data_IF_347175213841
#
_entry.id   IF_347175213841
#
_cell.length_a   1.000
_cell.length_b   1.000
_cell.length_c   1.000
_cell.angle_alpha   90.00
_cell.angle_beta   90.00
_cell.angle_gamma   90.00
#
_symmetry.space_group_name_H-M   'P 1'
#
loop_
_entity.id
_entity.type
_entity.pdbx_description
1 polymer ?
#
# COMPACT_ATOMS: atom_id res chain seq x y z
N UNK A 1 -16.22 -19.81 28.00
CA UNK A 1 -17.13 -20.11 27.41
C UNK A 1 -17.30 -18.83 25.91
N UNK A 2 -17.07 -19.34 25.10
CA UNK A 2 -16.62 -17.93 23.76
C UNK A 2 -18.30 -18.37 23.35
N UNK A 3 -19.16 -17.08 23.42
CA UNK A 3 -20.39 -17.24 22.77
C UNK A 3 -20.09 -16.49 21.45
N UNK A 4 -20.29 -17.52 20.32
CA UNK A 4 -20.08 -17.02 19.00
C UNK A 4 -21.05 -16.20 18.06
N UNK A 5 -21.04 -15.22 18.00
CA UNK A 5 -21.86 -14.70 16.63
C UNK A 5 -21.75 -14.89 15.70
N UNK A 6 -22.86 -15.83 15.37
CA UNK A 6 -23.47 -16.10 13.77
C UNK A 6 -22.91 -15.43 12.62
N UNK A 7 -21.93 -16.44 11.92
CA UNK A 7 -21.31 -16.69 10.85
C UNK A 7 -22.34 -15.89 9.68
N UNK A 8 -22.01 -14.79 9.05
CA UNK A 8 -22.93 -14.42 7.98
C UNK A 8 -21.97 -14.88 6.63
N UNK A 9 -22.89 -15.96 6.31
CA UNK A 9 -22.66 -16.60 4.63
C UNK A 9 -21.61 -16.17 3.87
N UNK A 10 -20.30 -17.07 4.46
CA UNK A 10 -19.40 -17.13 2.93
C UNK A 10 -18.39 -16.22 2.38
N UNK A 11 -18.75 -14.78 2.57
CA UNK A 11 -18.28 -13.81 1.67
C UNK A 11 -16.78 -13.30 2.19
N UNK A 12 -15.89 -13.49 1.39
CA UNK A 12 -14.50 -12.92 1.86
C UNK A 12 -14.47 -11.33 1.79
N UNK A 13 -13.49 -10.24 2.59
CA UNK A 13 -13.63 -9.29 2.43
C UNK A 13 -12.10 -9.19 1.65
N UNK A 14 -12.05 -8.40 0.42
CA UNK A 14 -11.02 -8.43 -0.18
C UNK A 14 -9.90 -7.68 0.35
N UNK A 15 -10.38 -6.47 1.15
CA UNK A 15 -9.53 -5.86 2.23
C UNK A 15 -9.77 -5.51 3.16
N UNK A 16 -9.36 -5.59 4.58
CA UNK A 16 -9.35 -5.06 5.55
C UNK A 16 -8.36 -4.31 6.55
N UNK A 17 -8.97 -2.88 7.14
CA UNK A 17 -7.51 -2.31 7.50
C UNK A 17 -8.51 -1.42 8.63
N UNK A 18 -7.57 -1.00 9.40
CA UNK A 18 -8.06 0.17 10.67
C UNK A 18 -8.14 1.36 10.74
N UNK A 19 -9.61 2.38 10.91
CA UNK A 19 -10.38 3.21 10.30
C UNK A 19 -10.38 4.31 11.66
N UNK A 20 -10.40 5.24 11.61
CA UNK A 20 -11.27 5.97 12.46
C UNK A 20 -12.72 6.41 11.94
N UNK A 21 -13.50 6.08 12.23
CA UNK A 21 -15.00 6.72 11.27
C UNK A 21 -15.44 8.15 11.87
N UNK A 22 -16.19 8.76 11.66
CA UNK A 22 -16.91 9.88 11.64
C UNK A 22 -18.00 10.42 11.03
N UNK A 23 -18.95 11.10 11.96
CA UNK A 23 -20.23 11.34 11.07
C UNK A 23 -20.47 12.87 11.02
N UNK A 24 -21.17 13.26 9.98
CA UNK A 24 -21.44 14.89 10.26
C UNK A 24 -22.54 14.99 11.53
N UNK A 25 -22.18 16.43 11.78
CA UNK A 25 -23.07 16.58 12.82
C UNK A 25 -24.16 17.20 11.84
N UNK A 26 -25.28 16.44 12.81
CA UNK A 26 -26.39 16.46 12.63
C UNK A 26 -27.33 17.77 12.01
N UNK A 27 -26.87 18.23 13.17
CA UNK A 27 -27.58 19.99 13.39
C UNK A 27 -26.82 20.89 12.44
N UNK A 28 -25.56 20.63 12.37
CA UNK A 28 -24.86 22.18 11.83
C UNK A 28 -24.19 21.26 10.11
N UNK A 29 -24.46 20.39 10.32
CA UNK A 29 -24.05 20.15 8.59
C UNK A 29 -22.60 20.27 8.45
N UNK A 30 -21.82 21.32 9.14
CA UNK A 30 -20.37 21.74 8.80
C UNK A 30 -19.68 21.33 9.61
N UNK A 31 -19.73 20.48 10.81
CA UNK A 31 -18.56 19.62 11.04
C UNK A 31 -18.56 18.35 11.23
N UNK A 32 -17.34 17.49 11.46
CA UNK A 32 -17.06 15.97 11.22
C UNK A 32 -16.91 15.97 13.04
N UNK A 33 -17.82 14.92 13.45
CA UNK A 33 -17.85 14.38 14.80
C UNK A 33 -17.27 13.01 14.77
N UNK A 34 -16.37 12.18 15.28
CA UNK A 34 -16.04 10.89 15.43
C UNK A 34 -16.68 9.90 16.43
N UNK A 35 -17.23 8.90 15.39
CA UNK A 35 -18.29 8.25 15.86
C UNK A 35 -17.58 6.79 16.72
N UNK A 36 -16.37 6.80 16.78
CA UNK A 36 -15.35 6.30 17.81
C UNK A 36 -14.03 6.94 18.37
N UNK A 37 -14.15 6.23 19.42
CA UNK A 37 -12.79 6.48 20.26
C UNK A 37 -11.40 5.87 19.29
N UNK A 38 -11.68 4.77 19.49
CA UNK A 38 -10.11 4.61 18.62
C UNK A 38 -10.52 3.81 17.20
N UNK A 39 -9.14 3.74 16.76
CA UNK A 39 -9.88 3.14 14.95
C UNK A 39 -10.08 1.57 14.81
N UNK A 40 -11.44 1.15 14.61
CA UNK A 40 -12.42 0.20 14.19
C UNK A 40 -12.04 -0.36 12.94
N UNK A 41 -12.19 -1.53 13.41
CA UNK A 41 -11.83 -2.68 12.05
C UNK A 41 -12.92 -2.38 11.04
N UNK A 42 -12.52 -1.72 9.46
CA UNK A 42 -13.23 -1.79 7.99
C UNK A 42 -13.12 -2.77 7.52
N UNK A 43 -13.78 -4.04 6.63
CA UNK A 43 -13.76 -4.54 5.85
C UNK A 43 -14.46 -4.30 4.44
N UNK A 44 -13.79 -4.23 2.90
CA UNK A 44 -14.34 -3.69 1.77
C UNK A 44 -15.00 -4.71 0.87
N UNK A 45 -15.79 -5.18 0.61
CA UNK A 45 -16.24 -6.26 -0.26
C UNK A 45 -16.67 -5.52 -1.46
N UNK A 46 -17.23 -6.34 -2.89
CA UNK A 46 -17.31 -6.38 -3.78
C UNK A 46 -18.86 -7.00 -4.24
N UNK A 47 -19.71 -6.20 -4.58
CA UNK A 47 -20.99 -7.29 -4.57
C UNK A 47 -20.91 -7.76 -6.54
N UNK A 48 -20.10 -8.23 -6.64
CA UNK A 48 -20.51 -8.75 -7.89
C UNK A 48 -22.47 -8.59 -8.75
N UNK A 49 -23.01 -8.88 -8.14
CA UNK A 49 -24.41 -9.04 -8.58
C UNK A 49 -25.13 -7.66 -8.69
N UNK A 50 -24.69 -6.44 -8.21
CA UNK A 50 -25.06 -5.35 -7.62
C UNK A 50 -23.74 -4.45 -8.44
N UNK A 51 -22.63 -4.91 -9.09
CA UNK A 51 -21.17 -4.21 -9.69
C UNK A 51 -21.36 -2.95 -8.74
N UNK A 52 -20.85 -3.05 -7.15
CA UNK A 52 -20.75 -2.40 -6.45
C UNK A 52 -20.12 -2.61 -5.32
N UNK A 53 -19.26 -1.85 -4.48
CA UNK A 53 -18.16 -1.92 -3.05
C UNK A 53 -19.62 -1.63 -1.91
N UNK A 54 -19.09 -2.68 -1.21
CA UNK A 54 -19.29 -2.58 0.10
C UNK A 54 -18.46 -2.08 1.23
N UNK A 55 -18.77 -1.60 2.32
CA UNK A 55 -17.84 -1.26 3.23
C UNK A 55 -18.24 -1.51 4.54
N UNK A 56 -18.01 -2.53 5.36
CA UNK A 56 -18.41 -3.02 6.65
C UNK A 56 -17.35 -3.09 7.65
N UNK A 57 -18.08 -2.57 9.14
CA UNK A 57 -17.20 -2.36 10.09
C UNK A 57 -18.39 -3.34 11.12
N UNK A 58 -17.21 -4.26 11.19
CA UNK A 58 -17.82 -5.28 12.73
C UNK A 58 -17.36 -4.84 14.02
N UNK A 59 -17.24 -3.89 14.40
CA UNK A 59 -17.72 -3.56 15.68
C UNK A 59 -19.10 -2.30 16.18
N UNK A 60 -20.06 -3.02 14.98
CA UNK A 60 -21.65 -2.04 14.70
C UNK A 60 -22.19 -2.24 15.94
N UNK A 61 -22.78 -2.98 16.56
CA UNK A 61 -24.06 -3.16 17.17
C UNK A 61 -24.16 -1.68 17.96
N UNK A 62 -23.73 -1.31 18.69
CA UNK A 62 -23.56 0.35 18.68
C UNK A 62 -24.24 1.64 17.98
N UNK A 63 -23.55 1.33 16.91
CA UNK A 63 -23.66 2.37 15.85
C UNK A 63 -25.06 2.10 15.00
N UNK A 64 -24.94 1.23 14.38
CA UNK A 64 -26.84 0.73 14.21
C UNK A 64 -27.82 0.80 14.86
N UNK A 65 -27.73 1.16 16.41
CA UNK A 65 -28.66 1.67 17.32
C UNK A 65 -28.54 2.90 16.75
N UNK A 66 -27.66 4.08 17.07
CA UNK A 66 -27.66 5.26 16.89
C UNK A 66 -27.83 5.84 15.12
N UNK A 67 -27.43 4.99 14.30
CA UNK A 67 -27.81 4.82 12.82
C UNK A 67 -29.29 4.84 12.47
N UNK A 68 -30.27 4.24 13.45
CA UNK A 68 -31.52 3.70 13.39
C UNK A 68 -31.99 4.35 13.93
N UNK A 69 -31.90 5.06 14.83
CA UNK A 69 -32.15 6.44 15.90
C UNK A 69 -31.96 8.03 15.04
N UNK A 70 -31.02 8.25 14.36
CA UNK A 70 -30.33 9.07 13.54
C UNK A 70 -31.96 9.19 12.06
N UNK A 71 -31.84 7.58 11.70
CA UNK A 71 -33.46 7.67 10.42
C UNK A 71 -34.28 7.75 11.02
N UNK A 72 -35.01 7.23 12.21
CA UNK A 72 -36.10 7.76 12.77
C UNK A 72 -36.22 9.27 13.36
N UNK A 73 -35.33 10.32 14.06
CA UNK A 73 -35.50 11.11 14.20
C UNK A 73 -35.84 12.11 12.53
N UNK A 74 -35.07 11.64 11.61
CA UNK A 74 -35.32 12.28 10.42
C UNK A 74 -36.99 11.81 9.75
N UNK A 75 -37.30 10.66 9.80
CA UNK A 75 -38.75 10.15 9.50
C UNK A 75 -39.59 10.78 10.29
N UNK A 76 -39.39 11.19 11.72
CA UNK A 76 -40.22 11.88 12.72
C UNK A 76 -40.66 13.09 12.22
N UNK A 77 -39.53 13.71 11.89
CA UNK A 77 -39.36 15.84 11.11
C UNK A 77 -40.26 15.18 9.76
N UNK A 78 -40.26 14.04 8.95
CA UNK A 78 -40.95 14.08 7.94
C UNK A 78 -42.84 14.10 8.00
N UNK A 79 -42.84 13.25 9.14
CA UNK A 79 -43.97 13.02 9.58
C UNK A 79 -44.82 14.10 9.87
N UNK A 80 -44.46 15.44 10.38
CA UNK A 80 -44.99 16.61 11.31
C UNK A 80 -45.05 17.74 10.23
N UNK A 81 -44.45 17.62 8.81
CA UNK A 81 -45.24 18.51 7.96
C UNK A 81 -46.93 17.94 7.55
N UNK A 82 -47.80 19.26 7.68
CA UNK A 82 -49.04 19.01 7.48
C UNK A 82 -49.30 18.66 5.23
N UNK A 83 -50.07 17.85 5.06
CA UNK A 83 -50.34 17.51 3.84
C UNK A 83 -50.25 18.65 3.06
N UNK A 84 -49.57 18.45 1.82
CA UNK A 84 -49.38 19.37 0.55
C UNK A 84 -48.49 19.57 -0.31
N UNK A 85 -48.07 18.87 -1.63
CA UNK A 85 -47.46 18.53 -2.99
C UNK A 85 -46.27 18.42 -2.42
N UNK A 86 -45.65 17.39 -2.82
CA UNK A 86 -44.40 16.72 -3.06
C UNK A 86 -44.01 17.06 -4.44
N UNK A 87 -42.66 17.66 -4.74
CA UNK A 87 -41.82 18.12 -5.19
C UNK A 87 -40.44 18.75 -5.10
N UNK A 88 -39.63 18.33 -4.61
CA UNK A 88 -38.43 18.90 -4.88
C UNK A 88 -37.33 18.24 -3.86
N UNK A 89 -36.67 17.29 -4.86
CA UNK A 89 -35.48 16.70 -4.29
C UNK A 89 -34.60 17.73 -3.91
N UNK A 90 -33.98 17.91 -3.01
CA UNK A 90 -32.70 18.38 -2.31
C UNK A 90 -31.46 18.26 -3.04
N UNK A 91 -31.18 18.93 -4.62
CA UNK A 91 -29.87 18.91 -5.22
C UNK A 91 -28.48 19.23 -4.29
N UNK A 92 -28.06 17.74 -3.68
CA UNK A 92 -26.43 18.19 -2.74
C UNK A 92 -25.72 18.82 -3.27
N UNK A 93 -25.46 20.00 -3.69
CA UNK A 93 -23.97 20.50 -4.34
C UNK A 93 -22.79 20.05 -3.52
N UNK A 94 -22.45 18.94 -4.17
CA UNK A 94 -21.04 18.19 -3.83
C UNK A 94 -20.28 19.05 -4.43
N UNK A 95 -19.41 20.12 -3.49
CA UNK A 95 -18.20 20.63 -4.13
C UNK A 95 -17.69 20.49 -3.02
N UNK A 96 -16.54 19.74 -1.87
CA UNK A 96 -15.69 19.86 -1.42
C UNK A 96 -15.19 18.77 -1.42
N UNK A 97 -13.85 19.01 -2.56
CA UNK A 97 -12.53 18.42 -2.51
C UNK A 97 -11.71 19.05 -1.34
N UNK A 98 -10.86 17.98 -0.38
CA UNK A 98 -9.66 18.34 0.05
C UNK A 98 -8.71 18.52 -0.74
N UNK A 99 -7.91 19.91 -0.27
CA UNK A 99 -6.76 20.04 -0.77
C UNK A 99 -5.59 18.75 -0.60
N UNK A 100 -4.99 18.49 -1.01
CA UNK A 100 -3.73 17.55 -0.79
C UNK A 100 -2.47 18.15 -1.10
N UNK A 101 -2.27 18.53 0.37
CA UNK A 101 -0.54 19.65 0.21
C UNK A 101 -0.69 18.84 1.66
N UNK A 102 0.69 18.18 1.55
CA UNK A 102 1.73 18.08 2.54
C UNK A 102 2.10 16.58 2.99
N UNK A 103 2.86 16.14 2.29
CA UNK A 103 3.98 14.96 2.49
C UNK A 103 5.23 14.61 1.56
N UNK A 104 6.03 15.49 1.60
CA UNK A 104 7.46 15.71 1.23
C UNK A 104 7.99 15.56 2.54
N UNK A 105 8.75 13.67 2.31
CA UNK A 105 10.26 13.54 3.27
C UNK A 105 9.60 12.44 4.01
N UNK A 106 9.75 11.26 4.22
CA UNK A 106 9.96 10.14 4.85
C UNK A 106 10.06 8.76 4.12
N UNK A 107 11.56 8.38 3.71
CA UNK A 107 11.75 7.31 3.04
C UNK A 107 11.20 6.12 3.92
N UNK A 108 10.37 5.41 3.41
CA UNK A 108 10.63 3.71 4.25
C UNK A 108 10.22 2.72 3.22
N UNK A 109 11.32 1.97 2.69
CA UNK A 109 11.03 0.58 1.63
C UNK A 109 9.90 -0.28 2.17
N UNK A 110 9.25 -0.84 1.34
CA UNK A 110 8.55 -2.11 1.02
C UNK A 110 7.40 -1.87 0.66
N UNK A 111 6.90 -2.62 -0.69
CA UNK A 111 6.24 -2.59 -1.90
C UNK A 111 5.76 -4.28 -2.26
N UNK A 112 5.32 -4.80 -1.96
CA UNK A 112 4.96 -6.23 -2.58
C UNK A 112 3.45 -6.28 -3.46
N UNK A 113 3.60 -7.18 -4.45
CA UNK A 113 2.81 -6.78 -5.55
C UNK A 113 1.69 -6.33 -5.59
N UNK A 114 1.33 -5.54 -6.27
CA UNK A 114 0.09 -4.80 -7.05
C UNK A 114 -0.50 -5.50 -7.63
N UNK A 115 -1.71 -6.30 -7.06
CA UNK A 115 -2.34 -7.09 -8.08
C UNK A 115 -2.99 -6.79 -8.98
N UNK A 116 -2.67 -6.80 -10.48
CA UNK A 116 -3.98 -6.79 -11.53
C UNK A 116 -4.97 -7.25 -11.42
N UNK A 117 -6.06 -6.60 -11.91
CA UNK A 117 -7.61 -7.09 -12.03
C UNK A 117 -7.73 -8.35 -13.42
N UNK A 118 -8.41 -8.89 -12.83
CA UNK A 118 -8.64 -10.14 -13.98
C UNK A 118 -9.30 -9.94 -15.03
N UNK A 119 -8.93 -10.03 -16.58
CA UNK A 119 -9.45 -10.14 -17.82
C UNK A 119 -10.86 -10.89 -17.59
N UNK A 120 -11.78 -9.79 -18.28
CA UNK A 120 -12.87 -10.38 -17.96
C UNK A 120 -13.05 -10.54 -19.36
N UNK A 121 -13.47 -11.64 -19.83
CA UNK A 121 -14.05 -12.43 -21.50
C UNK A 121 -15.56 -12.01 -21.34
N UNK A 122 -16.08 -11.48 -22.46
CA UNK A 122 -17.80 -10.94 -22.65
C UNK A 122 -18.55 -12.38 -22.98
N UNK A 123 -19.36 -12.52 -21.86
CA UNK A 123 -20.59 -13.57 -22.33
C UNK A 123 -21.78 -13.44 -20.94
N UNK A 124 -22.54 -12.34 -21.58
CA UNK A 124 -24.05 -12.31 -21.55
C UNK A 124 -24.99 -11.24 -22.31
N UNK A 125 -25.59 -11.69 -22.90
CA UNK A 125 -27.03 -11.41 -23.97
C UNK A 125 -27.73 -10.94 -23.47
N UNK A 126 -28.48 -9.97 -24.36
CA UNK A 126 -29.50 -8.84 -23.46
C UNK A 126 -30.74 -9.68 -24.02
N UNK A 127 -32.30 -9.07 -23.73
CA UNK A 127 -33.14 -8.94 -24.78
C UNK A 127 -33.50 -7.75 -24.44
N UNK A 128 -34.16 -6.67 -25.62
CA UNK A 128 -34.62 -5.98 -25.50
C UNK A 128 -36.13 -5.79 -25.52
N UNK A 129 -36.92 -4.58 -25.29
CA UNK A 129 -38.06 -4.67 -25.51
C UNK A 129 -38.42 -3.75 -26.65
N UNK A 130 -39.62 -3.95 -27.72
CA UNK A 130 -40.34 -3.62 -28.77
C UNK A 130 -40.99 -2.52 -28.51
N UNK A 131 -41.40 -1.60 -29.15
CA UNK A 131 -41.70 -0.90 -29.90
C UNK A 131 -43.42 -0.47 -29.16
N UNK A 132 -43.92 0.56 -28.75
CA UNK A 132 -44.99 1.49 -29.78
C UNK A 132 -44.95 2.67 -29.88
N UNK A 133 -45.15 3.28 -31.21
CA UNK A 133 -45.62 4.42 -31.97
C UNK A 133 -46.73 5.36 -30.80
N UNK A 134 -46.21 6.81 -31.24
CA UNK A 134 -47.20 7.77 -31.59
C UNK A 134 -48.40 8.41 -31.28
N UNK A 135 -48.47 9.75 -31.12
CA UNK A 135 -49.30 10.52 -31.92
C UNK A 135 -49.68 11.59 -30.96
N UNK A 136 -49.93 13.24 -31.67
CA UNK A 136 -49.74 14.23 -32.11
C UNK A 136 -51.14 14.83 -31.11
N UNK A 137 -51.01 16.33 -31.15
CA UNK A 137 -52.10 17.25 -31.10
C UNK A 137 -52.30 18.19 -29.78
N UNK A 138 -51.80 19.20 -29.60
CA UNK A 138 -52.33 20.32 -29.41
C UNK A 138 -53.79 20.60 -28.38
N UNK A 139 -53.48 21.69 -27.81
CA UNK A 139 -54.46 23.30 -27.75
C UNK A 139 -55.86 22.80 -26.92
N UNK A 140 -55.79 23.38 -25.76
CA UNK A 140 -57.04 24.09 -25.53
C UNK A 140 -56.86 25.04 -24.07
N UNK A 141 -57.42 25.93 -24.09
CA UNK A 141 -57.30 27.32 -23.19
C UNK A 141 -58.51 26.92 -22.19
N UNK A 142 -58.89 27.34 -21.04
CA UNK A 142 -60.08 28.36 -20.25
C UNK A 142 -60.31 26.98 -19.31
N UNK A 143 -59.98 27.24 -17.88
CA UNK A 143 -60.81 29.15 -17.81
C UNK A 143 -61.56 28.84 -16.35
N UNK A 144 -62.03 28.74 -14.82
CA UNK A 144 -62.64 28.12 -14.44
C UNK A 144 -62.53 28.28 -12.61
N UNK A 145 -63.22 29.82 -12.20
CA UNK A 145 -63.24 30.40 -11.20
C UNK A 145 -64.25 29.51 -10.03
N UNK A 146 -63.87 29.24 -8.98
CA UNK A 146 -64.75 28.69 -8.05
C UNK A 146 -64.25 29.01 -6.72
N UNK A 147 -64.52 30.42 -6.14
CA UNK A 147 -64.17 30.39 -4.52
C UNK A 147 -65.13 29.88 -3.53
N UNK A 148 -64.87 29.48 -2.72
CA UNK A 148 -65.73 29.66 -1.54
C UNK A 148 -65.39 30.45 0.01
N UNK A 149 -66.14 30.53 0.44
CA UNK A 149 -65.33 31.80 1.52
C UNK A 149 -65.58 31.30 3.18
N UNK A 150 -64.65 31.92 3.56
CA UNK A 150 -64.37 32.11 5.45
C UNK A 150 -63.60 33.44 5.65
N UNK A 151 -64.87 33.47 6.32
CA UNK A 151 -65.07 33.96 8.09
C UNK A 151 -63.86 35.31 8.70
N UNK A 152 -64.46 35.77 8.84
CA UNK A 152 -63.56 37.12 10.27
C UNK A 152 -63.36 36.74 11.27
N UNK A 153 -62.52 37.22 11.74
CA UNK A 153 -62.59 37.59 12.81
C UNK A 153 -62.05 39.25 13.10
N UNK A 154 -62.83 40.08 14.00
CA UNK A 154 -62.67 41.10 14.86
C UNK A 154 -61.50 42.04 15.46
N UNK A 155 -61.24 43.44 15.75
CA UNK A 155 -60.69 44.04 16.44
C UNK A 155 -61.22 45.07 16.75
N UNK A 156 -61.36 45.72 18.25
CA UNK A 156 -61.73 46.89 18.52
C UNK A 156 -60.71 47.49 18.56
N UNK A 157 -61.65 49.06 19.03
CA UNK A 157 -60.54 50.54 18.75
C UNK A 157 -59.89 51.14 19.58
N UNK A 158 -58.95 51.85 19.19
CA UNK A 158 -58.95 53.22 20.07
C UNK A 158 -58.28 54.52 19.49
N UNK A 159 -57.84 55.44 19.39
CA UNK A 159 -57.43 56.83 19.55
C UNK A 159 -57.84 58.07 18.70
N UNK A 160 -58.47 58.76 19.57
CA UNK A 160 -58.53 60.71 19.63
C UNK A 160 -58.77 60.99 18.30
N UNK A 161 -59.56 62.11 18.42
CA UNK A 161 -59.94 63.06 19.51
C UNK A 161 -61.08 63.69 19.50
N UNK A 162 -61.86 64.60 20.81
CA UNK A 162 -62.74 65.41 20.77
C UNK A 162 -62.17 66.31 21.09
N UNK A 163 -62.90 67.61 19.79
CA UNK A 163 -63.14 68.83 20.59
C UNK A 163 -64.32 69.25 20.03
N UNK A 164 -64.63 70.06 20.70
CA UNK A 164 -66.20 70.45 20.74
C UNK A 164 -66.78 71.25 19.68
N UNK A 165 -68.15 71.00 19.48
CA UNK A 165 -68.49 72.09 18.41
C UNK A 165 -70.29 71.10 19.01
N UNK A 166 -70.97 72.23 19.86
CA UNK A 166 -72.00 72.37 19.76
C UNK A 166 -73.59 71.76 18.96
N UNK A 167 -74.77 71.54 19.39
CA UNK A 167 -75.81 71.26 18.44
C UNK A 167 -76.35 71.95 17.90
N UNK A 168 -77.42 71.62 16.67
CA UNK A 168 -78.84 70.79 17.27
C UNK A 168 -79.81 69.97 16.58
N UNK A 169 -80.41 69.30 17.16
CA UNK A 169 -81.57 68.54 16.56
C UNK A 169 -81.84 68.06 16.02
N UNK A 170 -82.65 66.80 15.93
CA UNK A 170 -83.03 66.06 14.13
C UNK A 170 -84.00 66.41 13.24
N UNK A 171 -84.03 66.19 12.13
CA UNK A 171 -84.93 66.96 11.14
C UNK A 171 -85.27 65.87 10.09
N UNK A 172 -86.58 65.76 9.78
CA UNK A 172 -87.15 64.49 8.68
C UNK A 172 -86.19 64.20 7.65
N UNK A 173 -85.22 63.29 7.82
CA UNK A 173 -84.52 63.05 6.93
C UNK A 173 -85.12 62.91 5.48
N UNK A 174 -85.11 63.27 4.59
CA UNK A 174 -86.10 62.96 3.18
C UNK A 174 -85.40 61.34 2.77
N UNK A 175 -86.07 60.51 2.38
CA UNK A 175 -85.92 58.84 1.82
C UNK A 175 -84.62 59.34 1.20
N UNK A 176 -84.53 60.08 0.29
CA UNK A 176 -83.42 60.46 -0.88
C UNK A 176 -82.42 60.78 -0.14
N UNK A 177 -82.06 61.23 1.32
CA UNK A 177 -80.89 61.88 1.93
C UNK A 177 -80.41 60.52 2.30
N UNK A 178 -81.41 59.51 2.86
CA UNK A 178 -80.82 58.53 3.36
C UNK A 178 -79.91 57.27 2.24
N UNK A 179 -80.58 57.17 1.68
CA UNK A 179 -80.33 56.48 0.36
C UNK A 179 -78.92 57.00 -0.43
N UNK A 180 -78.95 58.38 -0.29
CA UNK A 180 -77.63 58.64 -1.03
C UNK A 180 -76.34 58.47 0.40
N UNK A 181 -76.86 58.12 1.84
CA UNK A 181 -75.52 58.06 2.92
C UNK A 181 -75.57 56.86 2.88
N UNK A 182 -76.25 55.87 2.37
CA UNK A 182 -76.16 54.03 2.42
C UNK A 182 -75.08 53.72 1.21
N UNK A 183 -75.55 54.33 -0.49
CA UNK A 183 -74.36 54.35 -1.56
C UNK A 183 -73.39 55.07 -1.31
N UNK A 184 -73.28 56.43 -0.30
CA UNK A 184 -71.94 57.04 -0.10
C UNK A 184 -71.27 56.05 0.66
N UNK A 185 -71.67 55.80 1.53
CA UNK A 185 -71.17 54.57 2.42
C UNK A 185 -70.35 52.78 1.83
N UNK A 186 -71.47 52.78 0.92
CA UNK A 186 -71.17 51.68 -0.02
C UNK A 186 -69.87 51.84 -0.74
N UNK A 187 -70.04 53.61 -1.88
CA UNK A 187 -68.97 53.50 -2.18
C UNK A 187 -67.94 53.50 -1.95
N UNK A 188 -67.63 54.27 -0.15
CA UNK A 188 -66.36 54.04 0.62
C UNK A 188 -65.66 52.77 0.80
N UNK A 189 -66.81 52.10 0.98
CA UNK A 189 -66.16 50.82 1.41
C UNK A 189 -65.53 49.98 -0.22
N UNK A 190 -66.22 50.84 -1.65
CA UNK A 190 -65.72 50.04 -2.84
C UNK A 190 -64.41 50.64 -2.70
N UNK A 191 -63.96 51.63 -2.76
CA UNK A 191 -62.87 52.39 -3.21
C UNK A 191 -61.83 52.06 -2.02
N UNK A 192 -62.12 52.03 -0.61
CA UNK A 192 -61.01 51.28 0.00
C UNK A 192 -60.79 49.85 -0.30
N UNK A 193 -61.99 49.24 -1.30
CA UNK A 193 -61.33 47.26 -1.35
C UNK A 193 -60.57 47.81 -2.82
N UNK A 194 -60.89 49.03 -3.61
CA UNK A 194 -60.00 49.03 -5.20
C UNK A 194 -58.73 49.48 -4.48
N UNK A 195 -58.58 50.50 -2.89
CA UNK A 195 -57.06 50.92 -3.28
C UNK A 195 -56.22 49.45 -2.60
N UNK A 196 -56.90 48.67 -1.76
CA UNK A 196 -56.57 47.55 -1.50
C UNK A 196 -55.66 46.51 -2.67
N UNK A 197 -56.93 46.89 -3.75
CA UNK A 197 -56.53 45.97 -4.91
C UNK A 197 -55.06 46.47 -5.56
N UNK A 198 -55.47 47.89 -6.03
CA UNK A 198 -54.21 48.36 -6.60
C UNK A 198 -52.79 48.29 -6.05
N UNK A 199 -53.05 47.91 -4.29
CA UNK A 199 -51.80 47.84 -3.48
C UNK A 199 -51.20 45.90 -3.94
N UNK A 200 -52.29 45.27 -3.88
CA UNK A 200 -52.06 43.58 -4.41
C UNK A 200 -51.84 43.65 -5.54
N UNK A 201 -51.71 44.37 -6.60
CA UNK A 201 -51.28 44.42 -7.97
C UNK A 201 -49.46 44.69 -7.90
N UNK A 202 -49.57 46.00 -7.09
CA UNK A 202 -47.79 46.62 -7.47
C UNK A 202 -47.18 45.51 -6.73
N UNK A 203 -47.64 44.87 -5.57
CA UNK A 203 -47.23 43.84 -4.73
C UNK A 203 -46.77 42.84 -5.74
N UNK A 204 -47.84 42.50 -6.42
CA UNK A 204 -47.57 41.19 -7.21
C UNK A 204 -46.57 41.85 -8.24
N UNK A 205 -46.57 42.88 -9.21
CA UNK A 205 -45.66 43.04 -9.97
C UNK A 205 -44.42 43.49 -9.79
N UNK A 206 -43.78 44.06 -8.01
CA UNK A 206 -42.60 44.06 -7.87
C UNK A 206 -42.17 42.66 -7.71
N UNK A 207 -42.84 41.44 -7.17
CA UNK A 207 -42.27 40.38 -7.13
C UNK A 207 -42.30 39.34 -8.00
N UNK A 208 -43.16 39.66 -9.11
CA UNK A 208 -42.59 39.03 -10.81
C UNK A 208 -41.28 39.76 -11.10
N UNK A 209 -41.25 41.02 -10.70
CA UNK A 209 -40.08 41.91 -11.82
C UNK A 209 -38.81 41.32 -10.62
N UNK A 210 -38.39 41.06 -9.16
CA UNK A 210 -37.75 40.08 -8.44
C UNK A 210 -37.79 38.78 -9.29
N UNK A 211 -38.45 38.25 -9.61
CA UNK A 211 -38.08 36.83 -9.91
C UNK A 211 -38.01 36.92 -11.67
N UNK A 212 -38.33 37.73 -12.04
CA UNK A 212 -37.56 37.61 -13.56
C UNK A 212 -36.25 37.98 -13.18
N UNK A 213 -35.66 39.35 -12.75
CA UNK A 213 -34.52 39.14 -12.43
C UNK A 213 -33.24 37.95 -12.10
N UNK A 214 -34.24 37.60 -10.98
CA UNK A 214 -33.71 35.96 -10.37
C UNK A 214 -33.37 35.00 -11.10
N UNK A 215 -34.24 35.01 -12.52
CA UNK A 215 -34.65 34.20 -13.47
C UNK A 215 -33.24 34.33 -14.35
N UNK A 216 -33.23 35.88 -14.43
CA UNK A 216 -32.10 36.28 -15.77
C UNK A 216 -30.63 35.75 -14.91
N UNK A 217 -30.35 36.22 -13.51
CA UNK A 217 -29.15 36.23 -12.97
C UNK A 217 -28.62 34.69 -13.38
N UNK A 218 -29.77 33.77 -13.00
CA UNK A 218 -29.31 32.12 -13.12
C UNK A 218 -29.02 31.55 -14.29
N UNK A 219 -30.02 32.42 -15.22
CA UNK A 219 -29.74 31.74 -17.16
C UNK A 219 -28.32 32.34 -17.36
N UNK A 220 -27.68 33.84 -16.84
CA UNK A 220 -26.52 34.58 -17.08
C UNK A 220 -25.52 33.12 -16.43
N UNK A 221 -25.47 32.87 -14.83
CA UNK A 221 -24.52 32.05 -14.51
C UNK A 221 -24.84 30.68 -15.11
N UNK A 222 -25.59 29.90 -15.92
CA UNK A 222 -26.01 28.72 -16.00
C UNK A 222 -25.12 29.02 -17.84
N UNK A 223 -24.59 29.33 -18.45
CA UNK A 223 -24.27 30.35 -19.65
C UNK A 223 -22.79 29.76 -19.10
N UNK A 224 -22.39 31.16 -17.90
CA UNK A 224 -21.15 30.85 -17.42
C UNK A 224 -20.51 29.54 -17.18
N UNK A 225 -21.52 28.97 -16.38
CA UNK A 225 -20.94 27.25 -16.04
C UNK A 225 -20.42 26.65 -16.99
N UNK A 226 -21.78 26.54 -18.12
CA UNK A 226 -21.19 26.00 -19.79
C UNK A 226 -20.09 25.99 -20.15
N UNK A 227 -19.18 27.43 -20.16
CA UNK A 227 -18.05 27.65 -20.69
C UNK A 227 -16.79 26.96 -19.71
N UNK A 228 -16.97 27.42 -18.59
CA UNK A 228 -16.38 26.56 -17.31
C UNK A 228 -16.27 25.06 -17.76
N UNK A 229 -17.19 24.60 -17.89
CA UNK A 229 -17.02 23.14 -18.44
C UNK A 229 -16.57 22.63 -20.26
N UNK A 230 -16.69 23.83 -20.74
CA UNK A 230 -15.91 23.98 -22.04
C UNK A 230 -14.19 23.86 -21.51
N UNK A 231 -14.08 24.69 -20.89
CA UNK A 231 -12.97 24.76 -20.41
C UNK A 231 -12.10 24.02 -19.86
N UNK A 232 -12.85 23.22 -19.06
CA UNK A 232 -12.33 21.57 -18.45
C UNK A 232 -12.46 20.65 -18.74
N UNK A 233 -13.05 20.36 -19.95
CA UNK A 233 -13.07 19.10 -21.06
C UNK A 233 -11.20 20.05 -21.52
N UNK A 234 -11.31 20.83 -22.22
CA UNK A 234 -10.20 21.19 -22.87
C UNK A 234 -9.09 20.77 -22.35
N UNK A 235 -9.00 21.47 -20.95
CA UNK A 235 -7.70 20.91 -20.15
C UNK A 235 -7.67 19.34 -19.95
N UNK A 236 -8.70 18.71 -19.81
CA UNK A 236 -8.66 17.24 -19.64
C UNK A 236 -7.91 16.74 -21.06
N UNK A 237 -8.55 16.52 -22.12
CA UNK A 237 -8.29 16.24 -23.14
C UNK A 237 -6.90 16.30 -23.53
N UNK A 238 -5.98 17.95 -22.99
CA UNK A 238 -4.59 18.05 -23.19
C UNK A 238 -3.72 17.28 -22.45
N UNK A 239 -3.79 17.07 -21.01
CA UNK A 239 -3.57 16.22 -20.23
C UNK A 239 -3.98 15.00 -20.37
N UNK A 240 -4.79 14.91 -21.04
CA UNK A 240 -4.82 12.86 -21.45
C UNK A 240 -3.80 12.52 -22.60
N UNK A 241 -3.67 14.13 -23.75
CA UNK A 241 -2.69 13.50 -24.59
C UNK A 241 -1.23 13.76 -23.77
N UNK A 242 -0.94 14.61 -23.03
CA UNK A 242 0.08 14.78 -22.83
C UNK A 242 0.96 13.25 -21.63
N UNK A 243 -0.24 12.66 -20.89
CA UNK A 243 -0.32 11.09 -20.27
C UNK A 243 0.17 10.16 -21.37
N UNK A 244 -1.06 10.13 -22.64
CA UNK A 244 -0.58 9.43 -23.83
C UNK A 244 1.03 9.46 -24.48
N UNK A 245 1.59 10.75 -24.86
CA UNK A 245 2.89 10.79 -24.87
C UNK A 245 3.75 10.70 -23.86
N UNK A 246 3.62 10.71 -22.58
CA UNK A 246 4.60 10.68 -21.75
C UNK A 246 4.52 8.71 -21.51
N UNK A 247 3.52 8.06 -21.62
CA UNK A 247 3.54 6.64 -21.48
C UNK A 247 4.42 6.00 -22.94
N UNK A 248 3.78 6.70 -23.94
CA UNK A 248 4.59 6.23 -25.56
C UNK A 248 6.44 6.51 -24.35
N UNK A 249 6.43 7.54 -24.07
CA UNK A 249 8.21 8.03 -23.79
C UNK A 249 8.78 6.83 -23.11
N UNK A 250 7.28 6.22 -21.57
CA UNK A 250 7.85 5.09 -20.91
C UNK A 250 7.91 4.02 -21.58
N UNK A 251 7.10 3.27 -22.21
CA UNK A 251 7.08 2.59 -23.02
C UNK A 251 8.55 2.46 -23.77
N UNK A 252 9.06 3.51 -24.81
CA UNK A 252 10.38 3.27 -25.08
C UNK A 252 10.90 3.48 -24.43
N UNK A 253 11.55 4.03 -22.85
CA UNK A 253 12.42 4.10 -22.14
C UNK A 253 12.51 2.82 -21.06
N UNK A 254 11.15 1.93 -21.02
CA UNK A 254 11.00 0.67 -20.59
C UNK A 254 11.11 -0.48 -21.25
N UNK A 255 11.25 0.04 -22.83
CA UNK A 255 12.01 -0.51 -23.47
C UNK A 255 13.31 -1.62 -23.04
N UNK A 256 13.32 -2.23 -22.51
CA UNK A 256 14.36 -3.21 -21.45
C UNK A 256 14.36 -4.28 -22.80
N UNK A 257 14.85 -3.98 -23.87
CA UNK A 257 15.42 -4.63 -24.74
C UNK A 257 16.62 -3.85 -24.59
N UNK A 258 17.28 -2.82 -24.98
CA UNK A 258 18.66 -1.98 -25.29
C UNK A 258 19.35 -2.90 -23.97
N UNK A 259 19.18 -2.52 -22.68
CA UNK A 259 19.28 -2.53 -21.29
C UNK A 259 19.41 -4.05 -20.78
N UNK A 260 18.33 -4.58 -21.42
CA UNK A 260 18.48 -6.70 -20.69
C UNK A 260 19.01 -6.87 -21.95
N UNK A 261 19.33 -6.41 -23.04
CA UNK A 261 19.93 -6.83 -24.38
C UNK A 261 22.05 -6.99 -23.88
N UNK A 262 22.14 -5.93 -23.50
CA UNK A 262 23.36 -5.73 -22.47
C UNK A 262 23.84 -6.46 -21.54
N UNK A 263 22.80 -6.87 -20.45
CA UNK A 263 22.75 -7.30 -19.09
C UNK A 263 23.02 -9.28 -19.99
N UNK A 264 22.26 -9.15 -21.20
CA UNK A 264 22.18 -10.76 -21.70
C UNK A 264 23.84 -11.02 -22.30
N UNK A 265 24.47 -9.94 -23.00
CA UNK A 265 25.83 -10.00 -23.79
C UNK A 265 26.46 -10.21 -22.64
N UNK A 266 26.78 -9.43 -21.49
CA UNK A 266 27.50 -9.82 -20.43
C UNK A 266 27.05 -10.91 -19.96
N UNK A 267 26.15 -11.45 -19.27
CA UNK A 267 26.36 -12.23 -18.67
C UNK A 267 26.59 -13.59 -19.47
N UNK A 268 26.35 -14.04 -20.76
CA UNK A 268 27.14 -14.83 -22.04
C UNK A 268 28.27 -14.56 -21.75
N UNK A 269 28.86 -12.95 -21.50
CA UNK A 269 30.74 -13.26 -21.91
C UNK A 269 30.95 -14.10 -20.52
N UNK A 270 30.29 -13.97 -19.12
CA UNK A 270 31.16 -14.28 -18.29
C UNK A 270 30.35 -15.32 -18.11
N UNK A 271 29.73 -16.11 -18.77
CA UNK A 271 29.83 -17.87 -18.66
C UNK A 271 30.25 -18.43 -19.33
N UNK A 272 31.13 -17.51 -20.80
CA UNK A 272 32.29 -18.06 -21.27
C UNK A 272 33.52 -17.85 -21.02
N UNK A 273 33.63 -16.88 -19.95
CA UNK A 273 34.38 -16.75 -18.69
C UNK A 273 34.98 -17.55 -17.99
N UNK A 274 33.82 -17.92 -17.70
CA UNK A 274 33.89 -19.00 -16.58
C UNK A 274 34.46 -20.37 -17.05
N UNK A 275 33.57 -20.72 -18.05
CA UNK A 275 33.97 -22.26 -19.14
C UNK A 275 35.49 -22.01 -19.57
N UNK A 276 35.94 -21.15 -19.74
CA UNK A 276 37.35 -21.09 -19.80
C UNK A 276 38.30 -21.32 -18.80
N UNK A 277 37.91 -20.54 -17.78
CA UNK A 277 38.69 -20.62 -16.33
C UNK A 277 38.57 -22.19 -15.92
N UNK A 278 37.46 -22.96 -15.88
CA UNK A 278 37.33 -24.16 -15.47
C UNK A 278 37.75 -25.35 -16.36
N UNK A 279 38.17 -24.81 -17.58
CA UNK A 279 38.87 -26.19 -18.80
C UNK A 279 40.42 -25.84 -18.20
N UNK A 280 40.88 -23.98 -18.15
CA UNK A 280 42.16 -24.01 -17.53
C UNK A 280 42.93 -24.45 -16.63
N UNK A 281 41.57 -24.32 -14.99
CA UNK A 281 41.64 -24.93 -13.87
C UNK A 281 41.92 -26.72 -13.81
N UNK A 282 41.10 -27.45 -15.02
CA UNK A 282 41.59 -28.79 -15.23
C UNK A 282 42.49 -29.22 -15.92
N UNK A 283 43.08 -28.22 -16.54
CA UNK A 283 44.31 -28.54 -17.53
C UNK A 283 45.59 -28.31 -16.19
N UNK A 284 45.38 -27.05 -15.25
CA UNK A 284 46.17 -27.11 -14.27
C UNK A 284 46.28 -28.49 -13.05
N UNK A 285 45.68 -28.72 -13.02
CA UNK A 285 45.21 -29.53 -12.32
C UNK A 285 46.07 -30.92 -12.80
N UNK A 286 45.72 -31.38 -14.22
CA UNK A 286 46.66 -32.65 -14.65
C UNK A 286 47.86 -32.42 -14.61
N UNK A 287 48.35 -30.80 -15.22
CA UNK A 287 49.75 -30.86 -15.18
C UNK A 287 50.26 -31.14 -13.72
N UNK A 288 49.42 -30.94 -12.78
CA UNK A 288 50.16 -31.12 -11.17
C UNK A 288 50.24 -32.71 -11.12
N UNK A 289 48.93 -32.85 -11.09
CA UNK A 289 48.81 -34.68 -11.16
C UNK A 289 50.04 -35.48 -12.10
N UNK A 290 50.27 -35.28 -13.45
CA UNK A 290 51.51 -35.72 -13.71
C UNK A 290 52.52 -35.51 -13.43
N UNK A 291 53.17 -34.00 -12.82
CA UNK A 291 53.83 -33.83 -11.99
C UNK A 291 54.11 -34.62 -11.08
N UNK A 292 53.50 -34.57 -10.00
CA UNK A 292 53.21 -35.79 -9.11
C UNK A 292 53.57 -36.70 -9.24
N UNK A 293 52.70 -37.50 -10.50
CA UNK A 293 53.18 -38.72 -10.81
C UNK A 293 54.87 -39.33 -11.13
N UNK A 294 55.44 -37.93 -11.65
CA UNK A 294 56.56 -38.12 -11.96
C UNK A 294 57.39 -37.85 -11.04
N UNK A 295 57.70 -37.17 -10.24
CA UNK A 295 58.32 -37.27 -8.93
C UNK A 295 58.36 -38.60 -8.28
N UNK A 296 56.88 -39.02 -7.31
CA UNK A 296 56.94 -40.03 -6.72
C UNK A 296 57.73 -41.24 -6.96
N UNK A 297 58.41 -41.72 -8.23
CA UNK A 297 59.02 -42.93 -8.35
C UNK A 297 60.70 -42.26 -8.08
N UNK A 298 61.21 -40.67 -8.34
CA UNK A 298 62.60 -40.12 -7.52
C UNK A 298 62.65 -39.87 -6.19
N UNK A 299 61.50 -39.90 -5.39
CA UNK A 299 61.53 -39.67 -4.23
C UNK A 299 61.19 -41.29 -3.75
N UNK A 300 60.89 -42.06 -4.18
CA UNK A 300 61.23 -43.72 -4.34
C UNK A 300 62.32 -44.20 -4.29
N UNK A 301 62.93 -44.14 -5.16
CA UNK A 301 64.54 -43.71 -5.00
C UNK A 301 65.31 -43.77 -4.32
N UNK A 302 65.26 -42.34 -4.07
CA UNK A 302 65.70 -41.44 -3.25
C UNK A 302 65.39 -42.15 -1.37
N UNK A 303 64.85 -42.72 -1.62
CA UNK A 303 64.55 -43.43 0.03
C UNK A 303 65.47 -44.77 -0.09
N UNK A 304 65.43 -45.57 -1.35
CA UNK A 304 65.58 -46.73 -1.33
C UNK A 304 67.03 -47.00 -1.36
N UNK A 305 67.90 -45.65 -2.09
CA UNK A 305 68.92 -45.33 -1.89
C UNK A 305 69.61 -44.44 -0.77
N UNK A 306 68.64 -43.90 -0.11
CA UNK A 306 68.99 -43.53 1.49
C UNK A 306 69.14 -44.87 2.72
N UNK A 307 68.65 -46.01 2.38
CA UNK A 307 68.27 -47.29 3.13
C UNK A 307 69.39 -47.79 3.23
N UNK A 308 69.86 -48.36 1.79
CA UNK A 308 70.63 -49.17 1.59
C UNK A 308 71.93 -48.19 2.01
N UNK A 309 72.58 -46.84 1.93
CA UNK A 309 73.50 -46.25 2.04
C UNK A 309 73.12 -46.65 3.69
N UNK A 310 72.42 -46.56 4.79
CA UNK A 310 72.47 -46.74 6.35
C UNK A 310 72.53 -48.17 6.28
N UNK A 311 72.41 -48.62 5.84
CA UNK A 311 72.80 -50.18 5.86
C UNK A 311 74.28 -50.94 5.22
N UNK A 312 74.65 -50.29 4.70
CA UNK A 312 76.24 -50.33 4.17
C UNK A 312 77.00 -49.40 5.41
N UNK A 313 76.71 -48.10 5.78
CA UNK A 313 77.47 -48.14 6.90
C UNK A 313 77.43 -48.71 8.27
N UNK A 314 76.09 -49.22 8.46
CA UNK A 314 76.13 -50.10 9.98
C UNK A 314 76.69 -51.69 9.04
N UNK A 315 76.87 -51.85 8.09
CA UNK A 315 77.69 -53.30 7.63
C UNK A 315 79.50 -52.46 8.14
N UNK A 316 79.51 -51.73 7.95
CA UNK A 316 81.21 -51.02 8.07
C UNK A 316 81.64 -50.65 9.52
N UNK A 317 80.65 -50.04 10.16
CA UNK A 317 80.39 -50.15 11.52
C UNK A 317 80.61 -51.20 12.10
N UNK A 318 79.59 -52.44 11.44
CA UNK A 318 80.12 -53.89 12.04
C UNK A 318 81.44 -54.50 11.88
N UNK A 319 81.44 -54.30 10.78
CA UNK A 319 83.31 -55.33 10.21
C UNK A 319 83.95 -54.37 11.17
N UNK A 320 84.00 -52.53 11.19
CA UNK A 320 85.19 -52.24 12.02
C UNK A 320 85.00 -52.82 13.35
N UNK A 321 84.04 -53.07 14.22
CA UNK A 321 83.90 -53.78 15.09
C UNK A 321 84.73 -55.03 15.51
N UNK A 322 85.03 -55.83 14.15
CA UNK A 322 84.91 -57.18 14.32
C UNK A 322 86.40 -57.35 14.08
N UNK A 323 87.07 -56.19 13.04
CA UNK A 323 88.18 -56.08 12.74
C UNK A 323 89.49 -55.44 14.41
N UNK A 324 89.03 -54.48 14.90
CA UNK A 324 89.16 -53.85 16.23
C UNK A 324 89.31 -54.86 17.46
N UNK A 325 88.33 -56.14 17.72
CA UNK A 325 88.45 -57.05 17.97
C UNK A 325 88.78 -58.19 18.00
N UNK A 326 89.41 -58.60 16.77
CA UNK A 326 90.43 -59.79 16.43
C UNK A 326 91.87 -58.82 16.29
N UNK A 327 91.92 -57.34 16.14
CA UNK A 327 93.23 -57.11 16.50
C UNK A 327 93.82 -57.60 17.79
N UNK A 328 92.81 -57.05 18.46
CA UNK A 328 92.81 -56.71 20.22
C UNK A 328 93.30 -58.29 20.08
N UNK A 329 92.66 -59.18 20.05
CA UNK A 329 93.28 -60.63 20.43
C UNK A 329 94.36 -60.92 19.85
N UNK A 330 94.98 -60.95 18.39
CA UNK A 330 95.96 -61.01 17.62
C UNK A 330 96.87 -60.09 18.97
N UNK A 331 97.15 -59.23 19.77
CA UNK A 331 97.70 -58.27 20.38
C UNK A 331 98.17 -58.75 21.60
N UNK A 332 97.13 -59.24 22.05
CA UNK A 332 96.75 -60.45 23.99
C UNK A 332 97.55 -61.98 23.55
N UNK A 333 97.51 -62.53 22.28
CA UNK A 333 98.23 -63.00 22.32
C UNK A 333 99.99 -63.35 22.14
N UNK A 334 99.97 -62.21 20.92
CA UNK A 334 101.57 -61.42 21.32
C UNK A 334 101.68 -61.61 22.44
N UNK A 335 101.52 -60.76 23.62
CA UNK A 335 102.03 -60.88 24.43
C UNK A 335 102.18 -62.19 25.49
N UNK A 336 101.10 -62.84 25.36
CA UNK A 336 101.67 -64.13 25.87
C UNK A 336 102.47 -64.46 25.37
N UNK A 337 102.69 -65.10 24.24
CA UNK A 337 104.22 -65.59 22.90
C UNK A 337 105.07 -64.61 23.90
N UNK A 338 105.13 -63.51 23.90
CA UNK A 338 106.58 -62.38 24.57
C UNK A 338 107.14 -63.17 25.92
N UNK A 339 105.86 -63.43 27.20
CA UNK A 339 106.04 -63.99 28.33
C UNK A 339 106.43 -65.21 28.11
N UNK A 340 105.85 -66.34 27.25
CA UNK A 340 106.48 -67.44 27.04
C UNK A 340 107.69 -67.35 26.73
N UNK A 341 108.24 -67.14 26.00
CA UNK A 341 109.24 -66.63 25.30
C UNK A 341 110.85 -65.99 26.50
N UNK A 342 110.20 -64.81 26.93
CA UNK A 342 111.07 -64.54 28.04
C UNK A 342 110.76 -65.66 29.32
N UNK A 343 110.10 -66.69 29.89
CA UNK A 343 110.27 -67.74 30.42
C UNK A 343 111.55 -68.30 29.96
N UNK A 344 111.35 -68.64 28.38
CA UNK A 344 112.08 -69.93 27.97
C UNK A 344 113.57 -69.28 28.08
N UNK A 345 113.88 -68.15 27.57
CA UNK A 345 115.04 -67.22 28.00
C UNK A 345 115.74 -67.64 28.99
N UNK A 346 114.58 -67.03 30.78
CA UNK A 346 114.90 -67.58 31.71
C UNK A 346 115.64 -68.92 32.34
N UNK A 347 114.83 -70.54 31.40
CA UNK A 347 115.27 -71.73 31.74
C UNK A 347 116.29 -72.04 30.79
N UNK A 348 116.60 -71.43 29.71
CA UNK A 348 117.99 -71.74 29.11
C UNK A 348 119.59 -71.15 29.97
N UNK A 349 118.95 -69.77 30.69
CA UNK A 349 120.22 -69.51 31.21
C UNK A 349 120.48 -70.36 32.74
N UNK A 350 119.32 -70.63 33.11
CA UNK A 350 119.48 -71.45 34.21
C UNK A 350 119.96 -72.80 33.76
N UNK A 351 119.77 -73.53 32.99
CA UNK A 351 120.41 -74.74 32.50
C UNK A 351 121.91 -74.32 32.05
N UNK A 352 122.39 -73.00 31.18
CA UNK A 352 123.52 -72.68 30.89
C UNK A 352 124.18 -72.56 32.41
N UNK A 353 123.91 -71.94 33.32
CA UNK A 353 124.32 -72.05 34.59
C UNK A 353 124.54 -73.16 35.24
N UNK A 354 123.87 -74.27 35.55
CA UNK A 354 123.90 -75.45 35.66
C UNK A 354 125.35 -76.22 35.06
N UNK A 355 125.26 -75.88 33.98
CA UNK A 355 125.57 -76.70 32.56
C UNK A 355 127.51 -76.38 33.16
N UNK A 356 127.39 -74.78 33.36
CA UNK A 356 129.08 -73.97 34.04
C UNK A 356 129.52 -74.82 35.40
N UNK A 357 128.24 -74.81 36.14
CA UNK A 357 128.97 -75.45 37.60
C UNK A 357 129.66 -76.94 36.97
N UNK A 358 128.34 -77.76 36.27
CA UNK A 358 128.91 -79.27 36.15
C UNK A 358 130.25 -79.47 35.48
N UNK A 359 130.52 -78.46 34.92
CA UNK A 359 131.98 -78.04 33.63
C UNK A 359 132.80 -77.62 34.66
N UNK A 360 132.83 -76.99 35.55
CA UNK A 360 134.01 -76.53 36.75
C UNK A 360 133.97 -77.80 37.69
N UNK A 361 133.06 -78.50 38.08
CA UNK A 361 133.20 -79.50 39.36
C UNK A 361 133.92 -80.88 38.71
N UNK A 362 133.71 -81.05 37.29
CA UNK A 362 134.36 -81.94 36.36
C UNK A 362 136.10 -81.79 36.39
N UNK A 363 136.29 -80.59 36.63
CA UNK A 363 138.08 -79.93 36.41
C UNK A 363 138.35 -79.90 37.58
N UNK A 364 138.09 -80.40 38.84
CA UNK A 364 137.96 -80.63 39.89
C UNK A 364 138.80 -81.99 40.10
#
# INVERSE_FOLDING_TARGET
>A
MMTSGKDAMGEQPIFTCRAHVFHIDPKTKRSWIPASTSAVNVSFFYDCSRSLYRIISVEGSKFIEKFQEVKEATRATNNKAPNGNASTTPVTSANASPITSRASGGALSDAGPLLDPPSMQPSCTSPAPASSAADDVSSHLRGGSSAAPSESPKHEPFGQMKLDAKSPAPGPTSTSEQQLRHDNERLKIALASSSANAKKWEVELSTLKNNNLRLTSALQESTANVDEWKRQLHSYKEENQRLKSKYIELEAAKGGTEAAVELRKELATLRLRVETLEVELKSKDDELKRAMNSKQPSEERCKALQQENAELQASISLAQAQLDTAMAAQESQKRVMDTLNSQLLLRIQELAAIHREVATALQT
#
